data_IF_479661441273
#
_entry.id   IF_479661441273
#
_cell.length_a   1.000
_cell.length_b   1.000
_cell.length_c   1.000
_cell.angle_alpha   90.00
_cell.angle_beta   90.00
_cell.angle_gamma   90.00
#
_symmetry.space_group_name_H-M   'P 1'
#
loop_
_entity.id
_entity.type
_entity.pdbx_description
1 polymer ?
#
# COMPACT_ATOMS: atom_id res chain seq x y z
N UNK A 1 -9.05 -17.45 -12.16
CA UNK A 1 -8.37 -18.21 -11.57
C UNK A 1 -8.85 -19.34 -11.56
N UNK A 2 -8.29 -20.52 -12.70
CA UNK A 2 -9.28 -21.71 -12.44
C UNK A 2 -8.40 -23.13 -12.27
N UNK A 3 -9.17 -24.20 -12.39
CA UNK A 3 -8.63 -25.51 -12.29
C UNK A 3 -8.21 -25.83 -13.84
N UNK A 4 -6.81 -26.78 -13.44
CA UNK A 4 -6.09 -26.95 -14.79
C UNK A 4 -7.17 -28.04 -15.05
N UNK A 5 -7.66 -28.19 -16.46
CA UNK A 5 -8.19 -29.33 -17.06
C UNK A 5 -6.94 -30.31 -17.51
N UNK A 6 -6.65 -31.00 -16.28
CA UNK A 6 -5.49 -31.85 -16.33
C UNK A 6 -5.29 -32.96 -15.63
N UNK A 7 -3.81 -32.95 -14.97
CA UNK A 7 -3.12 -33.47 -14.10
C UNK A 7 -2.16 -32.46 -14.04
N UNK A 8 -1.46 -32.53 -12.03
CA UNK A 8 -0.68 -31.69 -11.60
C UNK A 8 -0.11 -32.46 -10.85
N UNK A 9 1.23 -33.34 -10.93
CA UNK A 9 2.30 -33.89 -10.12
C UNK A 9 3.24 -33.27 -9.43
N UNK A 10 3.12 -33.54 -8.43
CA UNK A 10 4.85 -33.04 -7.72
C UNK A 10 5.79 -34.11 -7.18
N UNK A 11 6.87 -34.45 -7.73
CA UNK A 11 7.86 -35.40 -7.74
C UNK A 11 7.23 -36.86 -8.82
N UNK A 12 6.37 -36.85 -9.33
CA UNK A 12 5.74 -37.46 -10.40
C UNK A 12 4.16 -38.54 -9.21
N UNK A 13 4.12 -37.83 -7.98
CA UNK A 13 2.49 -38.22 -7.49
C UNK A 13 1.95 -36.75 -7.58
N UNK A 14 0.54 -37.29 -7.41
CA UNK A 14 -0.76 -35.93 -7.82
C UNK A 14 -0.50 -35.07 -6.32
N UNK A 15 -0.67 -33.60 -7.13
CA UNK A 15 -0.82 -33.16 -6.14
C UNK A 15 -2.75 -33.03 -6.30
N UNK A 16 -2.82 -32.04 -4.64
CA UNK A 16 -4.69 -32.38 -4.31
C UNK A 16 -5.20 -30.51 -5.09
N UNK A 17 -6.03 -30.51 -5.51
CA UNK A 17 -6.71 -29.56 -5.62
C UNK A 17 -7.26 -28.31 -4.76
N UNK A 18 -7.33 -27.73 -4.47
CA UNK A 18 -7.75 -26.75 -3.03
C UNK A 18 -8.99 -25.72 -3.72
N UNK A 19 -8.64 -24.74 -4.39
CA UNK A 19 -9.59 -23.97 -4.99
C UNK A 19 -8.70 -22.80 -5.77
N UNK A 20 -9.29 -22.16 -7.07
CA UNK A 20 -8.89 -21.02 -7.55
C UNK A 20 -7.38 -20.95 -8.17
N UNK A 21 -7.36 -22.40 -8.61
CA UNK A 21 -5.82 -23.20 -9.23
C UNK A 21 -4.80 -23.28 -8.44
N UNK A 22 -5.22 -23.40 -7.32
CA UNK A 22 -4.10 -23.58 -6.10
C UNK A 22 -3.95 -25.71 -5.91
N UNK A 23 -3.03 -26.17 -5.95
CA UNK A 23 -2.44 -27.07 -5.88
C UNK A 23 -1.22 -27.39 -4.57
N UNK A 24 -1.80 -28.53 -3.63
CA UNK A 24 -1.02 -28.47 -2.80
C UNK A 24 -0.22 -29.87 -2.87
N UNK A 25 0.85 -30.40 -2.04
CA UNK A 25 1.32 -31.78 -1.90
C UNK A 25 2.20 -31.71 -0.54
N UNK A 26 2.08 -32.63 0.43
CA UNK A 26 3.19 -32.55 1.38
C UNK A 26 4.25 -33.33 1.28
N UNK A 27 5.13 -33.32 1.07
CA UNK A 27 6.24 -33.88 1.01
C UNK A 27 7.34 -34.05 2.05
N UNK A 28 8.11 -35.92 2.55
CA UNK A 28 8.51 -36.34 3.80
C UNK A 28 9.54 -35.59 4.31
N UNK A 29 10.18 -35.04 3.08
CA UNK A 29 11.57 -34.65 3.14
C UNK A 29 11.64 -32.97 2.90
N UNK A 30 12.38 -32.20 3.59
CA UNK A 30 12.95 -30.58 2.65
C UNK A 30 14.11 -31.15 2.25
N UNK A 31 14.80 -32.17 1.83
CA UNK A 31 15.66 -32.18 1.10
C UNK A 31 15.61 -32.13 -0.83
N UNK A 32 16.30 -31.76 -1.34
CA UNK A 32 16.10 -31.48 -2.58
C UNK A 32 15.51 -31.07 -2.94
N UNK A 33 15.51 -30.49 -4.53
CA UNK A 33 14.39 -29.89 -5.28
C UNK A 33 13.28 -30.52 -5.67
N UNK A 34 12.19 -30.28 -6.09
CA UNK A 34 10.72 -30.39 -6.41
C UNK A 34 10.73 -30.42 -7.68
N UNK A 35 9.80 -31.28 -8.83
CA UNK A 35 9.61 -31.33 -10.19
C UNK A 35 8.32 -31.15 -10.02
N UNK A 36 7.76 -29.88 -10.49
CA UNK A 36 6.21 -30.18 -10.83
C UNK A 36 5.97 -30.05 -11.90
N UNK A 37 5.22 -30.94 -12.98
CA UNK A 37 4.91 -31.21 -14.41
C UNK A 37 3.08 -31.28 -14.27
N UNK A 38 2.60 -30.68 -15.12
CA UNK A 38 1.39 -29.96 -15.79
C UNK A 38 0.93 -30.81 -16.99
N UNK A 39 0.08 -32.06 -16.92
CA UNK A 39 -0.42 -32.23 -18.30
C UNK A 39 -1.84 -31.93 -18.47
N UNK A 40 -2.05 -31.61 -19.65
CA UNK A 40 -3.59 -31.28 -20.11
C UNK A 40 -4.48 -32.23 -20.74
N UNK A 41 -5.46 -32.07 -20.45
CA UNK A 41 -6.38 -33.30 -20.86
C UNK A 41 -6.27 -33.53 -22.67
N UNK A 42 -6.02 -32.07 -23.26
CA UNK A 42 -5.61 -31.92 -24.45
C UNK A 42 -3.89 -32.64 -24.81
N UNK A 43 -3.27 -33.02 -23.98
CA UNK A 43 -1.85 -33.18 -24.40
C UNK A 43 -1.09 -32.40 -24.15
N UNK A 44 -1.50 -30.97 -23.84
CA UNK A 44 0.27 -30.43 -23.52
C UNK A 44 0.88 -30.50 -22.67
N UNK A 45 2.55 -30.47 -22.18
CA UNK A 45 3.25 -30.61 -20.93
C UNK A 45 3.85 -29.21 -20.80
N UNK A 46 3.82 -29.47 -19.29
CA UNK A 46 4.57 -27.79 -19.17
C UNK A 46 4.95 -28.54 -17.63
N UNK A 47 6.08 -27.58 -17.33
CA UNK A 47 6.83 -28.08 -16.10
C UNK A 47 7.90 -27.11 -15.42
N UNK A 48 8.71 -27.15 -14.42
CA UNK A 48 9.40 -26.34 -13.25
C UNK A 48 9.78 -27.02 -12.21
N UNK A 49 11.03 -26.47 -11.83
CA UNK A 49 11.77 -27.24 -10.50
C UNK A 49 11.77 -26.35 -9.48
N UNK A 50 11.17 -26.53 -8.65
CA UNK A 50 11.08 -25.61 -7.11
C UNK A 50 12.86 -26.09 -6.50
N UNK A 51 13.80 -25.29 -6.47
CA UNK A 51 14.85 -25.58 -6.14
C UNK A 51 14.88 -26.01 -4.39
N UNK A 52 15.92 -26.64 -3.87
CA UNK A 52 15.80 -26.97 -2.46
C UNK A 52 16.20 -26.19 -1.90
N UNK A 53 15.36 -25.56 -0.53
CA UNK A 53 15.52 -25.01 0.83
C UNK A 53 17.25 -24.89 0.83
N UNK A 54 17.60 -23.99 1.20
CA UNK A 54 19.18 -23.21 1.00
C UNK A 54 19.44 -22.93 2.78
N UNK A 55 20.33 -24.13 3.76
CA UNK A 55 20.51 -24.35 5.03
C UNK A 55 19.33 -24.74 5.60
N UNK A 56 19.66 -24.85 6.95
CA UNK A 56 18.97 -25.53 7.83
C UNK A 56 18.41 -24.92 9.28
N UNK A 57 17.51 -23.39 9.02
CA UNK A 57 17.31 -22.62 9.96
C UNK A 57 16.70 -23.09 11.12
N UNK A 58 17.61 -23.14 12.21
CA UNK A 58 16.84 -23.92 13.40
C UNK A 58 17.40 -22.30 15.06
N UNK A 59 16.23 -22.13 15.45
CA UNK A 59 16.15 -21.40 16.99
C UNK A 59 17.36 -22.29 17.62
N UNK A 60 17.99 -21.89 18.48
CA UNK A 60 18.78 -22.59 19.33
C UNK A 60 18.09 -22.21 20.94
N UNK A 61 18.26 -20.77 21.07
CA UNK A 61 17.51 -20.61 22.57
C UNK A 61 16.85 -19.16 22.06
N UNK A 62 15.80 -19.04 23.22
CA UNK A 62 15.08 -17.46 23.05
C UNK A 62 15.40 -17.03 24.44
N UNK A 63 16.11 -15.66 24.01
CA UNK A 63 16.26 -14.79 25.87
C UNK A 63 16.96 -16.23 26.44
N UNK A 64 17.66 -16.39 25.86
CA UNK A 64 18.82 -17.41 26.76
C UNK A 64 18.48 -18.80 27.11
N UNK A 65 16.99 -18.97 26.80
CA UNK A 65 16.39 -20.19 26.97
C UNK A 65 16.10 -21.12 25.91
N UNK A 66 16.53 -22.54 25.96
CA UNK A 66 16.52 -23.56 24.73
C UNK A 66 15.16 -23.62 24.07
N UNK A 67 14.17 -23.94 25.26
CA UNK A 67 12.34 -23.78 24.99
C UNK A 67 11.96 -22.92 26.40
N UNK A 68 11.70 -21.27 25.99
CA UNK A 68 11.00 -21.25 27.29
C UNK A 68 9.71 -21.24 26.83
N UNK A 69 8.64 -21.43 28.04
CA UNK A 69 6.86 -21.36 27.92
C UNK A 69 6.13 -19.79 27.95
N UNK A 70 7.26 -18.92 28.27
CA UNK A 70 6.44 -17.73 28.52
C UNK A 70 8.14 -16.56 28.12
N UNK A 71 7.47 -15.55 27.46
CA UNK A 71 7.63 -14.47 26.48
C UNK A 71 7.12 -13.34 27.14
N UNK A 72 7.61 -12.28 27.90
CA UNK A 72 7.40 -10.59 28.01
C UNK A 72 7.38 -9.84 26.80
N UNK A 73 6.85 -9.77 26.19
CA UNK A 73 6.47 -9.29 24.53
C UNK A 73 6.50 -7.74 24.95
N UNK A 74 6.34 -7.03 25.74
CA UNK A 74 6.81 -5.35 26.56
C UNK A 74 8.50 -5.04 26.23
N UNK A 75 9.12 -6.08 26.85
CA UNK A 75 10.61 -6.55 26.34
C UNK A 75 10.94 -6.57 24.98
N UNK A 76 12.16 -6.36 24.40
CA UNK A 76 12.93 -6.71 23.75
C UNK A 76 13.20 -8.47 23.74
N UNK A 77 13.20 -9.14 22.57
CA UNK A 77 13.41 -10.80 22.58
C UNK A 77 14.78 -11.03 21.62
N UNK A 78 15.40 -11.65 22.40
CA UNK A 78 16.77 -12.06 21.72
C UNK A 78 16.34 -13.71 21.69
N UNK A 79 17.12 -13.80 19.91
CA UNK A 79 16.66 -15.24 19.21
C UNK A 79 18.77 -15.79 19.04
N UNK A 80 18.96 -16.96 19.59
CA UNK A 80 19.81 -17.59 18.85
C UNK A 80 20.07 -18.62 18.27
N UNK A 81 20.43 -18.94 16.82
CA UNK A 81 20.04 -19.32 15.42
C UNK A 81 21.21 -19.89 15.23
N UNK A 82 20.74 -21.40 15.04
CA UNK A 82 21.81 -21.88 14.04
C UNK A 82 21.09 -22.15 12.54
N UNK A 83 22.23 -22.53 11.65
CA UNK A 83 22.20 -22.66 10.08
C UNK A 83 21.89 -21.30 9.37
N UNK A 84 22.48 -20.36 9.92
CA UNK A 84 22.57 -18.96 8.96
C UNK A 84 23.73 -18.94 7.96
N UNK A 85 23.51 -18.76 7.03
CA UNK A 85 24.22 -18.65 6.19
C UNK A 85 25.13 -17.65 6.16
N UNK A 86 26.56 -17.65 5.75
CA UNK A 86 27.91 -16.90 5.85
C UNK A 86 27.56 -16.15 4.91
N UNK A 87 27.62 -14.78 4.74
CA UNK A 87 26.79 -13.76 3.50
C UNK A 87 26.21 -13.64 2.80
N UNK A 88 25.08 -14.26 3.57
CA UNK A 88 23.69 -13.70 2.88
C UNK A 88 23.35 -12.89 3.11
N UNK A 89 22.80 -11.80 3.01
CA UNK A 89 21.98 -10.54 3.12
C UNK A 89 20.50 -10.64 3.04
N UNK A 90 19.97 -11.71 3.09
CA UNK A 90 18.30 -11.58 2.76
C UNK A 90 17.46 -11.73 4.44
N UNK A 91 16.93 -10.89 4.77
CA UNK A 91 16.44 -10.09 5.80
C UNK A 91 15.65 -11.81 6.45
N UNK A 92 15.63 -12.07 7.84
CA UNK A 92 14.76 -12.97 8.58
C UNK A 92 13.30 -12.41 8.55
N UNK A 93 12.42 -13.32 8.32
CA UNK A 93 10.99 -12.96 9.06
C UNK A 93 10.82 -13.56 10.08
N UNK A 94 10.71 -12.88 11.05
CA UNK A 94 9.86 -13.02 12.38
C UNK A 94 8.20 -12.90 12.26
N UNK A 95 7.50 -14.25 12.58
CA UNK A 95 6.10 -14.05 13.03
C UNK A 95 5.64 -14.19 14.17
N UNK A 96 4.65 -13.93 14.78
CA UNK A 96 3.91 -14.51 15.93
C UNK A 96 2.12 -14.91 15.67
N UNK A 97 2.06 -15.94 16.04
CA UNK A 97 1.05 -16.23 16.15
C UNK A 97 -0.09 -15.78 17.10
N UNK A 98 -1.10 -14.92 16.70
CA UNK A 98 -2.30 -14.05 17.84
C UNK A 98 -3.39 -14.54 17.18
N UNK A 99 -4.49 -14.28 18.14
CA UNK A 99 -6.11 -13.93 17.50
C UNK A 99 -5.90 -12.23 17.51
N UNK A 100 -6.52 -12.15 15.82
CA UNK A 100 -7.23 -11.00 15.91
C UNK A 100 -8.72 -11.33 15.41
N UNK A 101 -10.07 -10.65 16.33
CA UNK A 101 -10.99 -10.62 15.92
C UNK A 101 -11.35 -12.51 15.87
N UNK A 102 -11.30 -12.98 16.36
CA UNK A 102 -11.07 -15.02 16.77
C UNK A 102 -10.54 -15.72 16.33
N UNK A 103 -9.94 -14.81 14.77
CA UNK A 103 -9.46 -15.50 13.80
C UNK A 103 -7.79 -15.76 14.28
N UNK A 104 -7.22 -17.12 14.42
CA UNK A 104 -6.00 -17.22 14.70
C UNK A 104 -5.29 -17.24 13.97
N UNK A 105 -3.88 -17.12 13.71
CA UNK A 105 -3.30 -17.31 12.55
C UNK A 105 -1.36 -16.63 12.36
N UNK A 106 -0.83 -17.13 11.98
CA UNK A 106 0.59 -15.93 11.95
C UNK A 106 0.75 -14.36 11.40
N UNK A 107 0.80 -13.67 12.14
CA UNK A 107 1.36 -12.59 11.75
C UNK A 107 2.41 -12.24 11.57
N UNK A 108 2.74 -11.43 10.43
CA UNK A 108 4.06 -10.80 10.52
C UNK A 108 4.54 -10.05 11.66
N UNK A 109 6.21 -10.16 12.06
CA UNK A 109 5.98 -9.08 13.32
C UNK A 109 7.36 -8.37 12.79
N UNK A 110 8.37 -8.54 12.46
CA UNK A 110 9.87 -8.03 11.96
C UNK A 110 10.72 -8.94 11.13
N UNK A 111 11.33 -7.70 10.15
CA UNK A 111 11.97 -8.35 9.47
C UNK A 111 13.60 -7.74 10.18
N UNK A 112 14.34 -8.62 9.98
CA UNK A 112 16.03 -8.40 10.64
C UNK A 112 17.04 -9.07 9.81
N UNK A 113 17.94 -8.59 9.80
CA UNK A 113 19.44 -8.58 8.76
C UNK A 113 19.40 -10.39 10.05
N UNK A 114 19.95 -11.24 8.89
CA UNK A 114 20.27 -12.68 9.69
C UNK A 114 22.01 -11.94 10.63
N UNK A 115 21.98 -13.33 11.60
CA UNK A 115 22.81 -13.24 11.96
C UNK A 115 23.04 -14.63 13.11
N UNK A 116 24.12 -14.75 13.76
CA UNK A 116 23.85 -16.11 14.63
C UNK A 116 23.08 -15.46 15.95
N UNK A 117 22.80 -14.27 16.65
CA UNK A 117 22.33 -13.77 17.14
C UNK A 117 21.14 -12.41 16.52
N UNK A 118 19.61 -12.59 16.97
CA UNK A 118 18.74 -11.44 15.96
C UNK A 118 18.19 -11.03 17.21
N UNK A 119 17.81 -9.92 17.63
CA UNK A 119 17.32 -8.92 18.48
C UNK A 119 15.25 -8.44 17.71
N UNK A 120 14.86 -9.00 18.48
CA UNK A 120 13.03 -8.40 18.20
C UNK A 120 13.08 -7.09 18.98
N UNK A 121 13.14 -5.96 18.39
CA UNK A 121 12.66 -4.70 19.62
C UNK A 121 10.70 -5.25 19.64
N UNK A 122 10.89 -4.73 21.68
CA UNK A 122 9.45 -4.78 21.80
C UNK A 122 8.11 -4.06 20.96
N UNK A 123 8.42 -2.88 20.38
CA UNK A 123 7.84 -2.34 19.56
C UNK A 123 7.38 -3.05 18.20
N UNK A 124 8.22 -4.32 17.85
CA UNK A 124 7.44 -4.72 16.88
C UNK A 124 6.40 -5.91 17.24
N UNK A 125 6.12 -5.86 18.50
CA UNK A 125 4.64 -7.13 19.34
C UNK A 125 3.59 -6.08 19.15
N UNK A 126 3.79 -4.82 18.91
CA UNK A 126 2.99 -3.57 19.07
C UNK A 126 2.39 -3.47 17.28
N UNK A 127 3.63 -3.64 16.56
CA UNK A 127 3.31 -3.53 15.18
C UNK A 127 3.18 -4.50 14.87
N UNK A 128 2.01 -5.19 14.52
CA UNK A 128 1.92 -6.54 13.97
C UNK A 128 1.48 -6.26 12.48
N UNK A 129 1.40 -7.01 11.30
CA UNK A 129 0.85 -6.77 10.05
C UNK A 129 -0.70 -6.95 10.07
N UNK A 130 -1.39 -6.25 10.84
CA UNK A 130 -2.35 -6.74 11.48
C UNK A 130 -3.34 -5.07 10.18
N UNK A 131 -4.28 -5.61 9.19
CA UNK A 131 -4.91 -4.54 8.77
C UNK A 131 -5.39 -3.28 9.61
N UNK A 132 -5.47 -2.11 9.25
CA UNK A 132 -5.78 -0.84 9.95
C UNK A 132 -7.15 -1.28 10.93
N UNK A 133 -7.96 -1.64 9.84
CA UNK A 133 -9.64 -1.42 10.04
C UNK A 133 -9.49 -2.57 12.10
N UNK A 134 -8.69 -3.31 11.83
CA UNK A 134 -8.72 -4.62 12.54
C UNK A 134 -7.75 -4.42 13.85
N UNK A 135 -6.60 -3.97 13.66
CA UNK A 135 -5.79 -3.36 15.01
C UNK A 135 -6.23 -2.86 16.10
N UNK A 136 -7.23 -2.08 15.97
CA UNK A 136 -7.98 -1.39 17.29
C UNK A 136 -8.59 -2.92 18.04
N UNK A 137 -9.02 -3.93 17.47
CA UNK A 137 -9.17 -5.37 18.66
C UNK A 137 -8.43 -5.85 19.16
N UNK A 138 -7.60 -5.70 19.49
CA UNK A 138 -6.10 -6.05 19.97
C UNK A 138 -5.30 -7.32 19.43
N UNK A 139 -4.75 -7.67 19.99
CA UNK A 139 -4.07 -8.58 19.53
C UNK A 139 -3.48 -9.88 20.69
N UNK A 140 -4.46 -11.00 20.86
CA UNK A 140 -4.43 -12.42 22.21
C UNK A 140 -2.76 -13.17 21.63
N UNK A 141 -2.08 -13.22 22.64
CA UNK A 141 -0.68 -13.88 22.68
C UNK A 141 -0.31 -15.27 23.60
N UNK A 142 -1.76 -15.49 23.92
CA UNK A 142 -1.51 -16.87 25.07
C UNK A 142 -1.66 -17.83 24.24
N UNK A 143 -1.02 -18.91 24.61
CA UNK A 143 -0.53 -19.97 23.76
C UNK A 143 0.03 -19.51 22.54
N UNK A 144 0.52 -18.68 21.78
CA UNK A 144 1.14 -18.20 20.64
C UNK A 144 2.38 -19.25 20.46
N UNK A 145 2.81 -18.94 19.21
CA UNK A 145 3.85 -19.46 18.61
C UNK A 145 4.86 -18.53 18.00
N UNK A 146 6.28 -18.15 18.19
CA UNK A 146 6.86 -17.89 17.51
C UNK A 146 7.78 -18.17 16.75
N UNK A 147 7.72 -17.77 15.19
CA UNK A 147 8.33 -18.59 13.97
C UNK A 147 9.25 -17.48 13.53
N UNK A 148 10.62 -17.90 13.37
CA UNK A 148 11.61 -17.06 12.50
C UNK A 148 11.86 -18.07 11.57
N UNK A 149 11.46 -17.20 9.86
CA UNK A 149 11.36 -17.87 8.28
C UNK A 149 12.71 -17.24 7.87
N UNK A 150 13.21 -18.05 7.07
CA UNK A 150 14.19 -17.95 5.83
C UNK A 150 13.29 -17.72 4.41
N UNK A 151 12.87 -16.37 4.07
CA UNK A 151 12.12 -16.05 2.88
C UNK A 151 13.08 -15.58 1.69
N UNK A 152 12.72 -16.40 0.49
CA UNK A 152 13.49 -16.31 -0.67
C UNK A 152 12.24 -15.99 -2.11
N UNK A 153 12.46 -15.44 -3.11
CA UNK A 153 12.50 -15.90 -4.51
C UNK A 153 13.38 -16.12 -5.15
N UNK A 154 13.34 -17.23 -5.78
CA UNK A 154 14.23 -17.99 -6.76
C UNK A 154 13.75 -17.98 -8.02
N UNK A 155 14.03 -17.92 -9.31
CA UNK A 155 13.78 -18.51 -10.18
C UNK A 155 13.67 -19.49 -10.52
N UNK A 156 12.36 -20.14 -11.01
CA UNK A 156 12.24 -21.75 -11.25
C UNK A 156 13.15 -22.52 -12.45
N UNK A 157 13.44 -23.52 -11.77
CA UNK A 157 14.66 -24.28 -12.68
C UNK A 157 13.91 -24.74 -13.33
N UNK A 158 14.42 -25.32 -14.52
CA UNK A 158 13.93 -26.00 -16.15
C UNK A 158 12.18 -26.12 -16.20
N UNK A 159 12.33 -24.43 -16.06
CA UNK A 159 10.87 -23.84 -16.30
C UNK A 159 10.84 -24.00 -17.85
N UNK A 160 9.54 -24.79 -18.31
CA UNK A 160 9.16 -25.26 -19.25
C UNK A 160 7.18 -24.40 -19.79
N UNK A 161 7.42 -24.22 -20.97
CA UNK A 161 6.42 -23.90 -21.50
C UNK A 161 6.12 -22.30 -21.01
N UNK A 162 4.51 -22.58 -20.81
CA UNK A 162 4.04 -21.40 -19.87
C UNK A 162 4.26 -20.62 -18.63
N UNK A 163 5.50 -21.65 -18.05
CA UNK A 163 6.03 -21.32 -16.79
C UNK A 163 7.89 -20.80 -16.77
N UNK A 164 8.24 -20.54 -18.31
CA UNK A 164 9.43 -19.88 -18.55
C UNK A 164 9.48 -18.46 -17.82
N UNK A 165 10.94 -18.35 -16.77
CA UNK A 165 10.87 -17.20 -16.46
C UNK A 165 10.15 -16.67 -15.40
N UNK A 166 9.22 -17.98 -14.77
CA UNK A 166 8.75 -18.03 -13.39
C UNK A 166 9.69 -17.97 -12.22
N UNK A 167 9.20 -17.11 -11.47
CA UNK A 167 10.03 -17.17 -9.82
C UNK A 167 8.97 -17.88 -9.21
N UNK A 168 9.92 -19.17 -8.42
CA UNK A 168 9.41 -19.18 -6.82
C UNK A 168 9.08 -18.97 -5.78
N UNK A 169 8.64 -19.25 -4.79
CA UNK A 169 8.85 -18.50 -3.22
C UNK A 169 9.67 -19.67 -2.09
N UNK A 170 10.58 -19.88 -1.42
CA UNK A 170 10.95 -20.81 -0.73
C UNK A 170 11.07 -20.13 0.57
N UNK A 171 10.56 -21.03 1.58
CA UNK A 171 10.85 -20.62 3.11
C UNK A 171 11.15 -22.10 3.54
N UNK A 172 11.72 -21.96 4.43
CA UNK A 172 12.58 -22.42 5.60
C UNK A 172 12.48 -21.60 7.15
N UNK A 173 11.88 -22.68 7.58
CA UNK A 173 11.45 -21.64 9.26
C UNK A 173 11.60 -22.70 9.80
N UNK A 174 11.74 -22.46 11.49
CA UNK A 174 11.73 -23.36 12.90
C UNK A 174 11.18 -21.85 13.75
N UNK A 175 10.33 -22.88 15.03
CA UNK A 175 9.46 -21.65 16.17
C UNK A 175 9.68 -22.34 17.40
N UNK A 176 8.72 -21.72 18.20
CA UNK A 176 8.52 -21.85 19.64
C UNK A 176 7.19 -21.87 20.20
N UNK A 177 6.68 -22.93 20.63
CA UNK A 177 5.38 -22.16 21.25
C UNK A 177 6.00 -21.12 22.48
N UNK A 178 4.71 -20.52 23.00
CA UNK A 178 5.08 -19.86 24.55
C UNK A 178 3.86 -18.44 24.90
N UNK A 179 3.33 -18.79 26.21
CA UNK A 179 2.32 -17.73 26.38
C UNK A 179 2.99 -16.51 27.16
N UNK A 180 2.42 -15.22 26.45
CA UNK A 180 2.84 -13.70 27.12
C UNK A 180 2.60 -14.36 28.50
N UNK A 181 3.28 -13.83 29.05
CA UNK A 181 3.68 -13.16 30.54
C UNK A 181 3.44 -11.62 30.42
N UNK A 182 3.29 -11.07 29.52
CA UNK A 182 2.74 -9.43 29.37
C UNK A 182 2.35 -9.77 27.39
N UNK A 183 1.30 -8.96 27.36
CA UNK A 183 1.09 -8.22 26.23
C UNK A 183 1.22 -7.27 25.81
N UNK A 184 1.54 -6.73 24.83
CA UNK A 184 1.90 -5.36 24.56
C UNK A 184 0.59 -4.67 24.54
N UNK A 185 0.61 -2.65 24.19
CA UNK A 185 -0.62 -2.26 23.73
C UNK A 185 -0.31 -2.68 22.05
N UNK A 186 -1.43 -2.78 21.12
CA UNK A 186 -1.32 -2.17 19.73
C UNK A 186 -1.07 -0.71 19.65
N UNK A 187 0.04 -0.77 18.58
CA UNK A 187 0.03 0.70 17.98
C UNK A 187 -1.01 0.45 16.55
N UNK A 188 -2.27 1.47 17.14
CA UNK A 188 -3.24 1.57 15.99
C UNK A 188 -2.88 2.83 15.46
N UNK A 189 -1.76 3.23 14.78
CA UNK A 189 -1.11 3.94 14.58
C UNK A 189 -1.45 5.68 14.73
N UNK A 190 -1.44 6.78 13.99
CA UNK A 190 -1.99 8.19 14.19
C UNK A 190 -2.74 9.28 13.16
N UNK A 191 -3.90 9.80 13.43
CA UNK A 191 -4.30 10.82 12.39
C UNK A 191 -3.73 11.91 12.79
N UNK A 192 -3.75 12.99 12.29
CA UNK A 192 -3.63 14.40 11.98
C UNK A 192 -4.72 14.89 11.30
N UNK A 193 -5.55 15.78 11.91
CA UNK A 193 -6.56 16.51 11.77
C UNK A 193 -7.04 18.14 12.25
N UNK A 194 -6.80 19.53 11.23
CA UNK A 194 -7.14 20.31 11.43
C UNK A 194 -7.48 21.05 10.24
N UNK A 195 -8.33 22.30 10.88
CA UNK A 195 -8.98 23.36 10.04
C UNK A 195 -7.94 24.78 9.61
N UNK A 196 -8.33 24.98 8.45
CA UNK A 196 -7.17 26.11 8.55
C UNK A 196 -8.06 27.51 7.91
N UNK A 197 -7.90 28.33 8.27
CA UNK A 197 -8.67 29.84 7.44
C UNK A 197 -8.05 30.07 6.51
N UNK A 198 -8.23 30.20 5.34
CA UNK A 198 -7.37 31.05 4.37
C UNK A 198 -8.14 32.00 3.40
N UNK A 199 -7.45 32.48 2.76
CA UNK A 199 -8.08 33.39 1.41
C UNK A 199 -9.12 32.65 0.52
N UNK A 200 -9.31 31.76 0.24
CA UNK A 200 -10.37 31.23 -0.85
C UNK A 200 -11.18 30.54 0.42
N UNK A 201 -11.59 30.61 1.77
CA UNK A 201 -12.32 29.80 2.78
C UNK A 201 -11.77 28.63 3.50
N UNK A 202 -12.44 28.17 4.34
CA UNK A 202 -11.89 26.98 5.11
C UNK A 202 -11.36 25.92 4.55
N UNK A 203 -10.07 24.63 4.39
CA UNK A 203 -9.47 24.26 4.48
C UNK A 203 -9.57 23.09 5.49
N UNK A 204 -10.20 21.49 5.45
CA UNK A 204 -9.48 20.67 6.28
C UNK A 204 -8.59 19.59 6.05
N UNK A 205 -7.77 19.33 6.66
CA UNK A 205 -7.15 18.43 6.30
C UNK A 205 -7.03 17.30 7.48
N UNK A 206 -6.70 16.28 6.73
CA UNK A 206 -6.83 14.95 7.55
C UNK A 206 -5.86 13.69 6.73
N UNK A 207 -4.91 13.81 7.58
CA UNK A 207 -3.96 12.24 7.79
C UNK A 207 -4.57 11.08 8.06
N UNK A 208 -3.13 10.12 7.83
CA UNK A 208 -3.22 8.87 8.39
C UNK A 208 -2.12 8.32 8.08
N UNK A 209 -1.41 7.73 9.30
CA UNK A 209 -0.60 6.46 9.25
C UNK A 209 -0.87 5.64 10.20
N UNK A 210 -1.04 4.53 9.66
CA UNK A 210 -0.95 3.13 10.31
C UNK A 210 0.40 2.44 10.94
N UNK A 211 0.56 1.54 12.12
CA UNK A 211 1.55 1.45 12.69
C UNK A 211 2.90 0.89 11.81
N UNK A 212 3.73 0.65 12.59
CA UNK A 212 5.00 0.83 12.03
C UNK A 212 5.70 -0.04 11.34
N UNK A 213 5.03 -1.62 10.92
CA UNK A 213 5.57 -2.36 10.42
C UNK A 213 4.66 -1.89 8.85
N UNK A 214 3.26 -1.42 8.72
CA UNK A 214 2.80 -1.36 7.51
C UNK A 214 3.53 0.15 6.86
N UNK A 215 3.96 1.23 8.08
CA UNK A 215 4.11 2.46 7.52
C UNK A 215 5.91 2.71 7.85
N UNK A 216 6.65 3.13 6.98
CA UNK A 216 7.42 3.81 7.05
C UNK A 216 8.21 5.39 7.91
N UNK A 217 9.24 5.48 8.55
CA UNK A 217 9.35 7.06 9.29
C UNK A 217 9.32 7.76 7.82
N UNK A 218 8.83 9.25 7.74
CA UNK A 218 8.50 9.91 7.11
C UNK A 218 10.07 10.84 6.52
N UNK A 219 10.64 10.91 7.27
CA UNK A 219 12.01 10.98 7.05
C UNK A 219 13.28 10.44 6.17
N UNK A 220 12.39 8.85 5.74
CA UNK A 220 13.04 7.86 4.87
C UNK A 220 12.88 8.37 3.66
N UNK A 221 11.84 9.56 3.24
CA UNK A 221 11.34 9.36 1.61
C UNK A 221 11.97 10.63 1.58
N UNK A 222 13.47 10.47 1.03
CA UNK A 222 14.09 11.34 0.37
C UNK A 222 14.49 11.78 -0.89
N UNK A 223 14.57 10.71 -2.09
CA UNK A 223 14.00 10.88 -3.41
C UNK A 223 12.95 10.17 -4.04
N UNK A 224 11.48 11.01 -4.48
CA UNK A 224 10.29 11.16 -4.77
C UNK A 224 10.20 10.96 -6.02
N UNK A 225 9.65 10.21 -7.05
CA UNK A 225 8.86 9.78 -7.92
C UNK A 225 7.56 10.31 -8.14
N UNK A 226 7.11 11.15 -8.94
CA UNK A 226 5.93 11.87 -8.89
C UNK A 226 5.31 10.42 -10.21
N UNK A 227 4.21 9.46 -9.81
CA UNK A 227 3.86 8.25 -10.60
C UNK A 227 2.41 8.45 -10.70
N UNK A 228 1.88 9.30 -9.97
CA UNK A 228 0.19 9.56 -10.49
C UNK A 228 -0.13 11.21 -10.24
N UNK A 229 -0.62 12.10 -11.01
CA UNK A 229 -0.96 13.99 -11.00
C UNK A 229 -1.82 13.69 -11.88
N UNK A 230 -2.99 14.09 -11.31
CA UNK A 230 -4.39 14.34 -12.13
C UNK A 230 -5.41 14.82 -11.24
N UNK A 231 -6.55 15.74 -12.35
CA UNK A 231 -7.58 16.58 -11.51
C UNK A 231 -8.76 15.26 -12.49
N UNK A 232 -9.86 15.40 -11.65
CA UNK A 232 -10.98 14.57 -11.99
C UNK A 232 -12.03 14.96 -11.36
N UNK A 233 -13.62 14.04 -11.56
CA UNK A 233 -14.45 15.08 -10.69
C UNK A 233 -15.92 14.92 -12.00
N UNK A 234 -16.92 15.40 -10.92
CA UNK A 234 -18.61 15.59 -11.96
C UNK A 234 -18.60 16.54 -13.32
N UNK A 235 -18.83 16.53 -14.37
CA UNK A 235 -19.54 17.47 -15.21
C UNK A 235 -21.10 17.78 -15.28
N UNK A 236 -22.00 16.75 -14.01
CA UNK A 236 -23.19 16.87 -14.08
C UNK A 236 -23.79 16.21 -13.13
N UNK A 237 -24.74 17.11 -12.24
CA UNK A 237 -25.70 16.77 -11.24
C UNK A 237 -27.02 16.92 -11.41
N UNK A 238 -27.80 15.87 -11.29
CA UNK A 238 -29.40 16.20 -11.59
C UNK A 238 -29.69 16.10 -10.00
N UNK A 239 -30.65 16.80 -9.77
CA UNK A 239 -31.45 17.25 -8.61
C UNK A 239 -32.96 16.78 -8.60
N UNK A 240 -33.91 16.08 -8.51
CA UNK A 240 -35.26 16.01 -8.34
C UNK A 240 -36.08 16.25 -7.28
N UNK A 241 -36.47 17.56 -7.73
CA UNK A 241 -37.60 18.22 -6.48
C UNK A 241 -38.97 17.96 -6.91
N UNK A 242 -39.52 17.05 -5.78
CA UNK A 242 -41.26 16.67 -6.20
C UNK A 242 -41.63 17.32 -4.65
N UNK A 243 -42.58 18.17 -5.29
CA UNK A 243 -43.89 19.09 -4.68
C UNK A 243 -45.15 18.73 -4.94
N UNK A 244 -45.98 18.01 -4.00
CA UNK A 244 -47.28 17.41 -4.24
C UNK A 244 -48.35 19.12 -3.43
N UNK A 245 -49.13 19.09 -4.55
CA UNK A 245 -50.16 20.56 -4.07
C UNK A 245 -51.39 19.70 -4.40
N UNK A 246 -52.55 19.59 -3.25
CA UNK A 246 -53.92 18.87 -3.55
C UNK A 246 -53.56 16.99 -4.43
N UNK A 247 -54.39 17.30 -5.71
CA UNK A 247 -53.37 16.02 -6.53
C UNK A 247 -52.30 16.26 -7.32
N UNK A 248 -51.95 17.36 -7.75
CA UNK A 248 -51.25 17.66 -8.35
C UNK A 248 -49.64 17.05 -7.89
N UNK A 249 -48.66 16.15 -8.96
CA UNK A 249 -47.40 16.13 -8.66
C UNK A 249 -46.84 16.49 -9.51
N UNK A 250 -45.98 17.87 -9.30
CA UNK A 250 -45.19 18.84 -9.54
C UNK A 250 -43.71 17.96 -9.12
N UNK A 251 -43.16 17.73 -10.88
CA UNK A 251 -41.41 17.12 -10.63
C UNK A 251 -40.41 18.40 -11.50
N UNK A 252 -39.78 19.03 -10.67
CA UNK A 252 -39.21 19.70 -10.62
C UNK A 252 -37.06 19.35 -10.69
N UNK A 253 -36.87 19.15 -12.04
CA UNK A 253 -35.45 18.63 -12.46
C UNK A 253 -34.40 19.90 -12.40
N UNK A 254 -33.44 19.88 -11.75
CA UNK A 254 -32.40 20.77 -12.07
C UNK A 254 -31.50 20.34 -12.40
N UNK A 255 -30.52 20.33 -13.58
CA UNK A 255 -29.10 19.77 -13.93
C UNK A 255 -27.71 20.80 -13.12
N UNK A 256 -27.11 20.81 -12.44
CA UNK A 256 -25.76 21.36 -12.93
C UNK A 256 -24.78 20.87 -13.63
N UNK A 257 -24.13 21.55 -14.68
CA UNK A 257 -23.76 21.25 -15.36
C UNK A 257 -21.94 21.66 -15.22
N UNK A 258 -21.10 20.80 -15.38
CA UNK A 258 -19.30 21.42 -15.43
C UNK A 258 -19.54 21.45 -17.02
N UNK A 259 -18.77 22.62 -17.72
CA UNK A 259 -18.44 22.18 -18.60
C UNK A 259 -17.22 21.54 -19.44
N UNK A 260 -17.02 20.83 -20.39
CA UNK A 260 -15.48 20.35 -20.89
C UNK A 260 -15.16 21.78 -21.58
N UNK A 261 -13.83 21.70 -20.50
CA UNK A 261 -12.82 22.81 -20.80
C UNK A 261 -11.99 22.52 -22.08
N UNK A 262 -11.14 23.28 -22.72
CA UNK A 262 -10.18 22.68 -23.63
C UNK A 262 -9.28 22.15 -22.83
N UNK A 263 -8.34 21.33 -23.47
CA UNK A 263 -7.25 20.60 -23.04
C UNK A 263 -6.15 21.43 -22.55
N UNK A 264 -5.81 22.44 -23.11
CA UNK A 264 -4.95 23.38 -23.19
C UNK A 264 -5.15 23.89 -21.75
N UNK A 265 -6.21 24.95 -21.19
CA UNK A 265 -6.63 25.10 -19.78
C UNK A 265 -6.54 24.10 -18.65
N UNK A 266 -6.86 22.67 -19.07
CA UNK A 266 -6.43 21.89 -17.86
C UNK A 266 -5.01 21.54 -17.94
N UNK A 267 -4.16 21.34 -18.77
CA UNK A 267 -2.78 21.42 -18.96
C UNK A 267 -1.96 22.67 -18.61
N UNK A 268 -2.58 23.51 -18.76
CA UNK A 268 -1.75 24.85 -17.34
C UNK A 268 -2.47 24.50 -16.08
N UNK A 269 -3.63 24.86 -15.86
CA UNK A 269 -4.22 23.99 -14.60
C UNK A 269 -3.23 23.57 -13.71
N UNK A 270 -3.04 21.93 -14.44
CA UNK A 270 -2.50 21.07 -13.86
C UNK A 270 -0.76 21.49 -13.74
N UNK A 271 -0.48 22.17 -14.55
CA UNK A 271 0.96 22.27 -14.46
C UNK A 271 1.09 23.72 -12.98
N UNK A 272 0.33 24.45 -13.16
CA UNK A 272 0.45 25.59 -12.05
C UNK A 272 0.23 24.48 -10.40
N UNK A 273 -1.22 23.32 -10.15
CA UNK A 273 -0.67 22.68 -9.46
C UNK A 273 -0.15 21.77 -8.65
N UNK A 274 0.38 21.27 -10.16
CA UNK A 274 1.99 20.89 -9.95
C UNK A 274 3.52 21.76 -9.10
N UNK A 275 3.03 22.71 -10.11
CA UNK A 275 4.31 23.54 -9.32
C UNK A 275 4.27 24.26 -7.95
N UNK A 276 3.03 24.33 -7.79
CA UNK A 276 2.25 24.72 -6.10
C UNK A 276 2.59 23.62 -5.06
N UNK A 277 1.93 22.43 -5.73
CA UNK A 277 2.02 21.16 -4.55
C UNK A 277 2.94 20.55 -4.19
N UNK A 278 3.59 19.85 -5.65
CA UNK A 278 4.90 19.24 -5.33
C UNK A 278 6.09 19.66 -4.44
N UNK A 279 6.61 21.09 -4.88
CA UNK A 279 7.61 21.65 -4.35
C UNK A 279 7.59 21.54 -2.34
N UNK A 280 5.92 21.82 -2.07
CA UNK A 280 5.46 21.15 -0.43
C UNK A 280 6.25 20.02 -0.11
N UNK A 281 6.00 18.84 -0.61
CA UNK A 281 6.83 17.64 -0.49
C UNK A 281 8.26 18.24 -0.02
N UNK A 282 9.14 18.38 -1.51
CA UNK A 282 10.43 18.53 -1.33
C UNK A 282 10.84 18.67 0.01
N UNK A 283 10.18 20.37 0.25
CA UNK A 283 11.07 21.34 1.31
C UNK A 283 10.42 20.93 2.52
N UNK A 284 9.22 20.52 2.98
CA UNK A 284 8.52 19.61 3.98
C UNK A 284 9.06 18.47 4.86
N UNK A 285 9.77 17.92 3.78
CA UNK A 285 10.70 16.40 3.89
C UNK A 285 12.42 16.26 3.88
N UNK A 286 12.71 17.36 3.10
CA UNK A 286 13.64 17.66 2.66
C UNK A 286 14.19 16.48 1.80
N UNK A 287 13.24 16.36 0.92
CA UNK A 287 13.46 15.72 0.05
C UNK A 287 13.72 15.96 -1.79
N UNK A 288 14.54 14.94 -2.86
CA UNK A 288 14.31 15.87 -3.70
C UNK A 288 13.04 14.86 -4.32
N UNK A 289 12.75 15.96 -5.43
CA UNK A 289 11.63 15.02 -6.74
C UNK A 289 12.54 15.09 -7.95
N UNK A 290 12.12 13.66 -8.42
CA UNK A 290 12.65 13.51 -9.75
C UNK A 290 11.95 14.12 -10.61
N UNK A 291 12.99 14.53 -12.11
CA UNK A 291 11.73 15.07 -13.10
C UNK A 291 10.59 13.84 -13.77
N UNK A 292 9.58 14.28 -13.85
CA UNK A 292 8.09 13.26 -13.98
C UNK A 292 8.86 12.67 -15.60
N UNK A 293 9.27 13.18 -16.69
CA UNK A 293 9.72 12.99 -18.30
C UNK A 293 10.46 11.77 -17.95
N UNK A 294 11.35 11.73 -16.73
CA UNK A 294 12.67 10.70 -16.20
C UNK A 294 11.69 9.28 -16.10
N UNK A 295 10.20 9.43 -15.03
CA UNK A 295 9.80 8.63 -14.12
C UNK A 295 8.80 7.76 -15.72
N UNK A 296 8.41 8.67 -15.86
CA UNK A 296 7.39 7.74 -17.08
C UNK A 296 8.07 7.47 -18.33
N UNK A 297 8.97 7.61 -18.74
CA UNK A 297 9.89 6.83 -19.66
C UNK A 297 10.29 5.74 -19.39
N UNK A 298 9.92 5.55 -17.81
CA UNK A 298 10.65 3.59 -17.32
C UNK A 298 10.02 2.92 -17.70
N UNK A 299 10.38 1.32 -18.57
CA UNK A 299 9.62 0.56 -18.89
C UNK A 299 8.36 -0.37 -17.62
N UNK A 300 9.15 -0.12 -16.63
CA UNK A 300 7.88 -0.52 -15.51
C UNK A 300 6.68 0.17 -15.35
N UNK A 301 6.61 1.90 -15.65
CA UNK A 301 6.01 2.93 -15.81
C UNK A 301 4.88 2.23 -17.04
N UNK A 302 5.57 2.12 -17.99
CA UNK A 302 4.75 2.16 -19.03
C UNK A 302 4.31 1.05 -18.91
N UNK A 303 4.53 -0.07 -18.17
CA UNK A 303 3.71 -1.29 -18.20
C UNK A 303 3.00 -1.51 -17.50
N UNK A 304 2.26 -0.55 -16.41
CA UNK A 304 1.59 0.12 -15.81
C UNK A 304 -0.22 -0.15 -16.41
N UNK A 305 -1.01 -0.59 -16.22
CA UNK A 305 -2.44 -0.40 -16.42
C UNK A 305 -2.78 0.96 -16.29
N UNK A 306 -3.10 1.76 -16.56
CA UNK A 306 -3.96 3.18 -16.34
C UNK A 306 -5.36 2.34 -15.71
N UNK A 307 -5.53 3.01 -14.38
CA UNK A 307 -6.69 2.57 -13.62
C UNK A 307 -8.01 3.31 -14.12
N UNK A 308 -9.55 2.62 -14.48
CA UNK A 308 -10.45 3.16 -14.62
C UNK A 308 -11.90 1.91 -14.42
N UNK A 309 -11.87 2.04 -12.67
CA UNK A 309 -12.88 1.58 -12.89
C UNK A 309 -13.77 2.59 -11.70
N UNK A 310 -14.82 2.91 -12.08
CA UNK A 310 -15.45 4.05 -11.19
C UNK A 310 -16.42 2.74 -11.01
N UNK A 311 -15.80 2.88 -9.13
CA UNK A 311 -17.25 2.33 -8.42
C UNK A 311 -18.37 2.46 -9.09
N UNK A 312 -19.41 1.29 -8.72
CA UNK A 312 -20.86 1.38 -8.81
C UNK A 312 -21.79 2.87 -8.08
N UNK A 313 -20.80 3.77 -7.31
CA UNK A 313 -20.99 4.91 -6.28
C UNK A 313 -20.27 5.87 -6.51
N UNK A 314 -19.37 6.13 -7.50
CA UNK A 314 -18.60 7.17 -7.50
C UNK A 314 -18.57 7.46 -9.55
N UNK A 315 -19.75 8.30 -9.60
CA UNK A 315 -19.66 9.04 -10.72
C UNK A 315 -18.48 9.88 -11.37
N UNK A 316 -17.52 9.67 -11.97
CA UNK A 316 -16.27 10.26 -12.48
C UNK A 316 -16.47 10.59 -13.82
N UNK A 317 -16.80 11.71 -14.17
CA UNK A 317 -17.28 12.31 -15.42
C UNK A 317 -16.24 12.71 -16.19
N UNK A 318 -15.15 13.25 -15.78
CA UNK A 318 -13.83 13.46 -16.34
C UNK A 318 -12.47 13.46 -15.66
N UNK A 319 -11.40 12.83 -16.56
CA UNK A 319 -10.44 12.53 -16.01
C UNK A 319 -9.08 13.70 -16.40
N UNK A 320 -8.14 14.04 -16.22
CA UNK A 320 -7.35 15.13 -16.79
C UNK A 320 -5.93 14.60 -15.85
N UNK A 321 -5.15 14.29 -16.69
CA UNK A 321 -3.33 13.73 -16.05
C UNK A 321 -2.38 14.85 -16.48
N UNK A 322 -1.23 14.83 -15.61
CA UNK A 322 -0.70 16.21 -15.98
C UNK A 322 0.85 15.04 -16.92
N UNK A 323 1.46 15.55 -17.54
CA UNK A 323 2.55 14.99 -18.61
C UNK A 323 2.58 13.89 -18.46
N UNK A 324 1.76 12.94 -19.07
CA UNK A 324 2.09 11.55 -19.99
C UNK A 324 1.73 10.95 -18.39
N UNK A 325 1.75 11.29 -17.11
CA UNK A 325 1.24 10.56 -16.26
C UNK A 325 -0.01 9.26 -15.91
N UNK A 326 -0.50 8.46 -15.26
CA UNK A 326 -1.61 7.51 -15.28
C UNK A 326 -2.56 8.19 -14.01
N UNK A 327 -3.86 7.77 -14.01
CA UNK A 327 -4.56 8.16 -12.57
C UNK A 327 -4.11 6.22 -12.25
N UNK A 328 -3.84 6.41 -11.45
CA UNK A 328 -3.31 5.06 -9.98
C UNK A 328 -3.90 4.87 -9.12
N UNK A 329 -5.17 4.05 -9.20
CA UNK A 329 -5.93 3.38 -8.23
C UNK A 329 -5.02 3.23 -6.66
N UNK A 330 -6.03 2.67 -5.88
CA UNK A 330 -5.46 2.18 -4.69
C UNK A 330 -5.74 0.26 -4.98
N UNK A 331 -6.49 0.19 -6.04
CA UNK A 331 -6.57 -1.57 -6.38
C UNK A 331 -5.37 -1.72 -7.03
N UNK A 332 -4.36 -2.43 -7.40
CA UNK A 332 -3.62 -2.66 -8.10
C UNK A 332 -3.70 -4.55 -8.41
N UNK A 333 -3.93 -4.81 -9.90
CA UNK A 333 -4.01 -6.00 -10.44
C UNK A 333 -2.92 -7.52 -8.97
N UNK A 334 -3.36 -8.58 -9.31
CA UNK A 334 -2.87 -9.14 -8.21
C UNK A 334 -1.49 -9.56 -8.83
N UNK A 335 -1.62 -9.54 -10.38
CA UNK A 335 -0.41 -9.76 -11.27
C UNK A 335 0.55 -8.62 -10.78
N UNK A 336 0.57 -7.57 -10.36
CA UNK A 336 0.79 -6.15 -9.87
C UNK A 336 1.48 -6.02 -9.05
N UNK A 337 0.34 -6.55 -7.66
CA UNK A 337 0.64 -6.04 -6.59
C UNK A 337 0.87 -7.59 -5.40
N UNK A 338 1.50 -8.36 -5.86
CA UNK A 338 2.16 -9.51 -5.67
C UNK A 338 3.78 -10.29 -5.75
N UNK A 339 4.49 -9.91 -4.56
CA UNK A 339 6.09 -11.26 -4.65
C UNK A 339 6.92 -9.80 -4.95
N UNK A 340 8.18 -10.22 -5.18
CA UNK A 340 9.61 -9.35 -5.70
C UNK A 340 9.38 -8.84 -6.87
N UNK A 341 8.16 -8.95 -7.33
CA UNK A 341 8.48 -8.02 -8.83
C UNK A 341 7.49 -7.39 -9.13
N UNK A 342 6.89 -6.53 -8.13
CA UNK A 342 6.00 -5.71 -7.96
C UNK A 342 6.01 -4.36 -8.70
N UNK A 343 5.06 -3.52 -9.04
CA UNK A 343 5.00 -2.61 -10.10
C UNK A 343 5.98 -1.47 -9.12
N UNK A 344 5.67 -1.24 -7.76
CA UNK A 344 6.30 -0.18 -7.36
C UNK A 344 7.40 -0.13 -7.05
N UNK A 345 8.07 -1.83 -6.91
CA UNK A 345 9.27 -1.70 -6.44
C UNK A 345 10.31 -1.86 -7.46
N UNK A 346 9.47 -2.06 -8.77
CA UNK A 346 10.00 -2.06 -10.56
C UNK A 346 10.63 -1.02 -10.81
N UNK A 347 9.85 0.32 -10.20
CA UNK A 347 9.68 1.98 -10.22
C UNK A 347 10.66 2.54 -9.82
N UNK A 348 11.24 1.90 -8.20
CA UNK A 348 11.88 2.62 -7.10
C UNK A 348 13.34 1.79 -7.97
N UNK A 349 13.42 0.90 -8.03
CA UNK A 349 14.93 0.07 -8.93
C UNK A 349 15.22 0.82 -9.92
N UNK A 350 14.15 1.67 -11.52
CA UNK A 350 14.45 1.37 -12.34
C UNK A 350 14.76 3.17 -12.22
N UNK A 351 14.00 4.06 -11.29
CA UNK A 351 14.52 5.31 -10.88
C UNK A 351 15.01 5.66 -9.82
N UNK A 352 15.71 5.24 -9.28
CA UNK A 352 16.59 5.41 -7.96
C UNK A 352 15.74 5.93 -6.75
N UNK A 353 14.37 6.13 -6.84
CA UNK A 353 13.56 6.46 -5.95
C UNK A 353 13.21 5.97 -5.02
N UNK A 354 13.31 6.34 -3.52
CA UNK A 354 12.67 5.55 -2.79
C UNK A 354 11.13 5.54 -1.95
N UNK A 355 10.76 6.59 -2.62
CA UNK A 355 8.97 7.03 -2.53
C UNK A 355 8.43 7.07 -3.86
N UNK A 356 7.09 7.07 -3.74
CA UNK A 356 6.47 7.17 -4.93
C UNK A 356 5.24 8.60 -4.86
N UNK A 357 4.89 9.07 -5.23
CA UNK A 357 3.91 10.20 -5.00
C UNK A 357 2.83 9.82 -6.01
N UNK A 358 1.70 10.11 -5.12
CA UNK A 358 0.10 10.05 -6.21
C UNK A 358 -0.58 11.12 -5.35
N UNK A 359 -1.21 11.72 -6.52
CA UNK A 359 -1.96 13.09 -5.92
C UNK A 359 -3.23 13.19 -6.94
N UNK A 360 -4.47 13.51 -6.59
CA UNK A 360 -5.65 13.63 -7.07
C UNK A 360 -6.03 14.48 -6.75
N UNK A 361 -6.33 16.00 -7.34
CA UNK A 361 -7.68 16.69 -7.44
C UNK A 361 -8.76 16.12 -7.51
N UNK A 362 -9.65 15.86 -6.17
CA UNK A 362 -11.28 15.68 -6.91
C UNK A 362 -12.38 16.78 -6.76
N UNK A 363 -12.93 17.11 -7.77
CA UNK A 363 -13.82 18.06 -8.30
C UNK A 363 -15.06 17.60 -8.12
N UNK A 364 -16.05 18.01 -6.82
CA UNK A 364 -17.33 16.95 -7.17
C UNK A 364 -18.18 18.43 -6.87
N UNK A 365 -19.07 18.19 -7.84
CA UNK A 365 -20.43 19.13 -7.46
C UNK A 365 -21.36 18.76 -6.35
N UNK A 366 -21.66 20.15 -5.60
CA UNK A 366 -22.41 19.76 -4.45
C UNK A 366 -23.70 21.05 -4.46
N UNK A 367 -24.47 20.49 -3.91
CA UNK A 367 -25.73 21.25 -3.63
C UNK A 367 -26.47 21.40 -1.86
N UNK A 368 -25.26 21.18 -0.92
CA UNK A 368 -25.28 21.52 0.55
C UNK A 368 -25.44 22.97 0.56
N UNK A 369 -25.99 23.88 0.54
CA UNK A 369 -26.08 25.39 0.86
C UNK A 369 -25.69 26.10 -0.63
N UNK A 370 -26.37 25.49 -1.63
CA UNK A 370 -26.49 25.75 -3.20
C UNK A 370 -25.40 25.62 -4.23
N UNK A 371 -25.00 25.02 -5.42
CA UNK A 371 -24.36 24.94 -6.12
C UNK A 371 -23.28 25.58 -6.31
N UNK A 372 -22.23 24.16 -5.93
CA UNK A 372 -20.86 24.85 -5.56
C UNK A 372 -19.67 23.46 -6.48
N UNK A 373 -18.64 23.85 -6.84
CA UNK A 373 -17.96 22.53 -6.50
C UNK A 373 -16.66 22.46 -5.08
N UNK A 374 -17.01 21.05 -4.77
CA UNK A 374 -15.95 21.07 -3.43
C UNK A 374 -14.27 20.65 -3.85
N UNK A 375 -13.11 21.11 -4.40
CA UNK A 375 -12.65 20.85 -4.28
C UNK A 375 -11.57 19.78 -3.52
N UNK A 376 -11.42 18.76 -3.39
CA UNK A 376 -10.47 17.92 -2.28
C UNK A 376 -8.69 17.32 -3.10
N UNK A 377 -8.06 17.95 -2.65
CA UNK A 377 -6.78 17.33 -2.52
C UNK A 377 -6.31 15.62 -1.60
N UNK A 378 -6.38 14.72 -2.66
CA UNK A 378 -6.36 13.39 -1.89
C UNK A 378 -4.42 13.31 -2.64
N UNK A 379 -3.52 12.99 -1.34
CA UNK A 379 -2.29 12.33 -2.03
C UNK A 379 -1.66 11.12 -0.81
N UNK A 380 -1.42 10.24 -1.41
CA UNK A 380 -0.15 8.99 -1.10
C UNK A 380 1.04 9.00 -1.70
N UNK A 381 2.34 9.25 -0.06
CA UNK A 381 3.74 9.24 -0.31
C UNK A 381 3.81 6.92 -0.06
N UNK A 382 4.08 6.93 -1.44
CA UNK A 382 3.94 5.29 -1.24
C UNK A 382 5.35 5.01 -0.69
N UNK A 383 5.76 4.02 0.12
CA UNK A 383 7.38 3.58 0.75
C UNK A 383 7.27 2.10 -0.04
N UNK A 384 8.65 1.80 -0.45
CA UNK A 384 9.61 0.27 -0.75
C UNK A 384 8.70 -0.89 0.14
N UNK A 385 8.34 -1.26 -0.14
CA UNK A 385 7.90 -2.92 0.60
C UNK A 385 8.25 -3.28 1.53
N UNK A 386 7.49 -3.57 2.87
CA UNK A 386 8.34 -4.65 4.01
C UNK A 386 8.46 -6.18 3.99
N UNK A 387 9.67 -6.35 2.98
CA UNK A 387 9.29 -7.43 2.57
C UNK A 387 8.37 -8.19 1.44
N UNK A 388 8.25 -9.15 1.52
CA UNK A 388 7.69 -9.28 -0.42
C UNK A 388 5.64 -9.48 0.46
N UNK A 389 5.01 -8.84 1.43
CA UNK A 389 3.67 -9.35 1.80
C UNK A 389 3.05 -7.67 2.14
N UNK A 390 3.77 -6.89 2.55
CA UNK A 390 3.28 -5.90 2.97
C UNK A 390 3.95 -4.51 2.19
N UNK A 391 2.96 -3.98 1.55
CA UNK A 391 2.99 -2.51 0.41
C UNK A 391 2.95 -1.40 2.00
N UNK A 392 4.03 -0.78 1.66
CA UNK A 392 4.47 0.67 2.89
C UNK A 392 4.11 1.75 2.53
N UNK A 393 3.46 2.51 3.79
CA UNK A 393 2.99 4.48 2.88
C UNK A 393 4.01 4.83 4.14
N UNK A 394 4.64 6.41 3.51
CA UNK A 394 4.88 7.42 4.35
C UNK A 394 4.42 8.11 4.94
N UNK A 395 3.30 8.64 4.11
CA UNK A 395 1.93 9.22 4.28
C UNK A 395 1.01 9.28 3.15
N UNK A 396 -0.84 9.05 3.98
CA UNK A 396 -1.83 9.22 2.91
C UNK A 396 -2.72 10.68 3.57
N UNK A 397 -3.40 10.67 2.84
CA UNK A 397 -4.47 12.28 3.58
C UNK A 397 -5.16 12.51 2.21
N UNK A 398 -5.93 13.63 3.20
CA UNK A 398 -6.76 14.67 2.23
C UNK A 398 -6.95 15.57 2.84
N UNK A 399 -7.05 17.00 1.88
CA UNK A 399 -7.49 18.48 2.01
C UNK A 399 -8.62 18.39 1.29
N UNK A 400 -9.94 18.73 1.94
CA UNK A 400 -11.13 19.59 1.52
C UNK A 400 -11.15 20.71 1.97
N UNK A 401 -11.70 21.35 0.54
CA UNK A 401 -11.97 22.87 0.45
C UNK A 401 -13.41 22.98 1.10
N UNK A 402 -13.91 24.22 1.62
CA UNK A 402 -14.79 24.85 1.58
C UNK A 402 -15.32 25.24 -0.11
N UNK A 403 -16.38 24.20 -0.80
CA UNK A 403 -16.37 24.74 -1.77
C UNK A 403 -16.96 25.95 -2.50
N UNK A 404 -16.24 25.82 -4.07
CA UNK A 404 -16.72 27.84 -4.49
C UNK A 404 -18.04 27.78 -4.78
N UNK A 405 -18.81 28.45 -4.67
CA UNK A 405 -20.14 28.45 -5.47
C UNK A 405 -20.35 28.73 -6.78
N UNK A 406 -21.46 28.41 -7.24
CA UNK A 406 -21.29 28.28 -9.06
C UNK A 406 -22.82 29.13 -9.21
N UNK A 407 -22.15 30.79 -10.19
CA UNK A 407 -23.47 31.35 -10.34
C UNK A 407 -24.05 30.93 -11.01
N UNK A 408 -25.55 30.75 -11.25
CA UNK A 408 -26.61 30.45 -12.81
C UNK A 408 -26.01 30.83 -13.68
N UNK A 409 -25.47 29.42 -14.39
CA UNK A 409 -25.14 29.81 -16.08
C UNK A 409 -24.25 30.44 -15.47
N UNK A 410 -22.84 30.24 -14.94
CA UNK A 410 -21.39 30.65 -15.09
C UNK A 410 -20.83 29.54 -16.03
N UNK A 411 -20.24 31.04 -16.66
CA UNK A 411 -19.11 30.07 -17.93
C UNK A 411 -17.93 29.52 -16.27
N UNK A 412 -17.16 28.45 -16.88
CA UNK A 412 -16.45 28.16 -16.39
C UNK A 412 -15.39 28.30 -17.25
N UNK A 413 -14.65 29.85 -16.78
CA UNK A 413 -13.21 30.47 -17.45
C UNK A 413 -11.83 29.54 -16.34
N UNK A 414 -10.72 30.00 -17.31
CA UNK A 414 -9.78 29.52 -16.66
C UNK A 414 -9.78 30.27 -15.24
N UNK A 415 -10.26 31.47 -15.54
CA UNK A 415 -9.83 31.45 -13.95
C UNK A 415 -10.56 31.37 -12.74
N UNK A 416 -12.09 30.82 -13.50
CA UNK A 416 -12.88 30.05 -12.78
C UNK A 416 -12.48 29.10 -12.59
N UNK A 417 -11.69 28.38 -12.90
CA UNK A 417 -11.08 26.77 -12.86
C UNK A 417 -10.16 27.44 -11.71
N UNK A 418 -9.58 28.10 -11.27
CA UNK A 418 -8.13 28.37 -10.92
C UNK A 418 -8.68 29.09 -9.27
N UNK A 419 -10.04 29.70 -9.40
CA UNK A 419 -10.54 29.77 -8.04
C UNK A 419 -11.14 28.74 -7.33
N UNK A 420 -11.70 27.32 -8.16
CA UNK A 420 -11.97 26.10 -8.01
C UNK A 420 -11.51 25.67 -7.27
N UNK A 421 -10.13 25.48 -8.37
CA UNK A 421 -9.26 24.44 -7.78
C UNK A 421 -7.87 24.92 -6.89
N UNK A 422 -7.81 26.24 -5.90
CA UNK A 422 -7.54 26.81 -4.62
C UNK A 422 -5.81 26.14 -4.93
N UNK A 423 -5.06 26.05 -5.75
CA UNK A 423 -3.57 25.64 -5.65
C UNK A 423 -2.92 26.36 -4.87
N UNK A 424 -2.88 27.69 -4.72
CA UNK A 424 -2.08 28.24 -3.30
C UNK A 424 -2.42 27.50 -1.83
N UNK A 425 -4.16 27.78 -1.42
CA UNK A 425 -4.38 27.36 -0.43
C UNK A 425 -4.12 26.00 -0.22
N UNK A 426 -4.39 25.37 -0.91
CA UNK A 426 -4.11 23.50 -0.98
C UNK A 426 -2.46 23.20 -0.66
N UNK A 427 -1.55 24.53 -1.51
CA UNK A 427 0.17 24.30 -1.25
C UNK A 427 -0.05 24.48 0.28
N UNK A 428 -0.64 26.00 1.07
CA UNK A 428 -0.08 26.30 2.24
C UNK A 428 -0.54 25.31 3.32
N UNK A 429 -1.92 25.03 3.23
CA UNK A 429 -2.69 23.66 3.83
C UNK A 429 -1.98 22.13 3.40
N UNK A 430 -1.15 21.95 2.45
CA UNK A 430 -0.39 20.99 2.82
C UNK A 430 0.58 21.08 3.60
N UNK A 431 1.52 22.04 3.33
CA UNK A 431 2.41 22.63 4.36
C UNK A 431 2.49 22.02 5.82
N UNK A 432 1.13 22.95 6.35
CA UNK A 432 0.59 22.57 7.51
C UNK A 432 0.69 21.54 7.98
N UNK A 433 -0.12 20.62 7.22
CA UNK A 433 -0.66 19.39 7.87
C UNK A 433 0.49 17.94 7.30
N UNK A 434 1.74 18.64 6.48
CA UNK A 434 2.93 17.44 6.64
C UNK A 434 3.65 17.94 7.93
N UNK A 435 3.85 18.89 8.83
CA UNK A 435 4.56 19.59 9.89
C UNK A 435 3.78 19.02 10.81
N UNK A 436 2.72 19.19 10.60
CA UNK A 436 1.67 18.85 12.06
C UNK A 436 2.28 17.20 12.22
N UNK A 437 2.00 16.55 10.76
CA UNK A 437 2.06 15.27 10.95
C UNK A 437 3.77 14.62 11.26
N UNK A 438 4.78 15.42 10.76
CA UNK A 438 5.74 15.04 11.28
C UNK A 438 6.24 15.33 13.12
N UNK A 439 5.41 16.33 13.31
CA UNK A 439 5.58 16.49 14.98
C UNK A 439 4.94 15.61 15.74
N UNK A 440 3.58 14.74 15.09
CA UNK A 440 2.97 13.63 15.81
C UNK A 440 3.79 12.39 15.58
N UNK A 441 4.23 12.20 13.82
CA UNK A 441 5.29 10.96 14.26
C UNK A 441 6.19 10.64 15.21
N UNK A 442 7.11 12.25 15.45
CA UNK A 442 8.30 11.97 15.83
C UNK A 442 7.75 11.87 17.88
N UNK A 443 6.85 11.69 17.65
CA UNK A 443 6.52 11.50 19.13
C UNK A 443 5.98 9.65 19.36
N UNK A 444 6.40 9.29 18.68
CA UNK A 444 6.64 7.94 18.21
C UNK A 444 7.86 7.30 17.75
N UNK A 445 8.50 6.63 18.30
CA UNK A 445 9.43 6.32 18.37
C UNK A 445 9.82 4.92 18.00
N UNK A 446 8.49 3.78 17.45
CA UNK A 446 8.22 2.86 17.00
C UNK A 446 8.65 2.65 15.74
N UNK A 447 8.06 3.95 14.92
CA UNK A 447 8.35 3.95 13.65
C UNK A 447 9.94 3.92 13.25
N UNK A 448 10.84 4.75 13.91
CA UNK A 448 12.36 4.43 14.03
C UNK A 448 13.32 3.15 14.47
N UNK A 449 12.64 2.88 15.56
CA UNK A 449 12.57 1.70 15.98
C UNK A 449 12.87 0.50 15.07
N UNK A 450 11.69 0.33 14.67
CA UNK A 450 11.06 -0.76 13.78
C UNK A 450 12.33 -0.82 12.46
N UNK A 451 12.62 0.65 11.89
CA UNK A 451 13.04 0.73 10.61
C UNK A 451 14.59 0.92 10.79
N UNK A 452 14.99 0.65 12.16
CA UNK A 452 16.74 0.76 12.50
C UNK A 452 16.73 -0.45 12.35
N UNK A 453 18.59 -0.41 11.41
CA UNK A 453 18.94 -1.62 11.79
C UNK A 453 18.63 -3.32 10.78
N UNK A 454 17.72 -2.38 9.61
CA UNK A 454 17.53 -3.29 8.92
C UNK A 454 18.76 -3.52 7.99
#
# INVERSE_FOLDING_TARGET
MSKIDGTVTIDGKPADYATMGVYSSMVATMKGPRRVEVATTTGQKAGFTIPAPRGALRIVSINGQPNPTTLDLTKNVTIQLAGVIPGDTTLLLVKAMTSVLGLRGFYETFYVRPGATITIPSAAFRNLNIAPGNVKMGANFNDSYLLVSRERWEDAQNATGPFAGMQVFTSESDGRSFAASASPEMNTGFSTKAELALPGGKLVYSLFKAGAFASRPIAQATKIAVISFAARGTTHLEKVTERTTGNTRTRETRTLTFPQLPAAVWDEALAELYRSVSPVFAQELGATILPIDQVVATPAYQSMAPYSKDDATTDVQFTQTYRGTKLISANVPISEGYGWNRVDARLMRETGANALLKVTLDLQLSERGGASMIPTLAFELVGAPNGHSASTKFVAGTIAGAGRPLKKNEAITPAVLREIMRTADFATALSAALRDFKAKEAANQDYQVIWSGR
#
